data_IF_058730037317
#
_entry.id   IF_058730037317
#
_cell.length_a   1.000
_cell.length_b   1.000
_cell.length_c   1.000
_cell.angle_alpha   90.00
_cell.angle_beta   90.00
_cell.angle_gamma   90.00
#
_symmetry.space_group_name_H-M   'P 1'
#
loop_
_entity.id
_entity.type
_entity.pdbx_description
1 polymer ?
#
# COMPACT_ATOMS: atom_id res chain seq x y z
N UNK A 1 -3.02 -19.88 -24.43
CA UNK A 1 -4.22 -19.62 -24.34
C UNK A 1 -4.53 -18.77 -22.79
N UNK A 2 -3.67 -19.87 -22.09
CA UNK A 2 -3.61 -19.42 -20.31
C UNK A 2 -3.10 -18.20 -20.05
N UNK A 3 -1.33 -17.97 -20.55
CA UNK A 3 -0.56 -16.79 -20.52
C UNK A 3 -1.33 -15.65 -20.91
N UNK A 4 -2.44 -15.58 -21.89
CA UNK A 4 -3.15 -13.82 -22.13
C UNK A 4 -4.18 -13.61 -21.09
N UNK A 5 -4.76 -14.73 -20.95
CA UNK A 5 -5.07 -14.75 -19.28
C UNK A 5 -4.63 -13.98 -18.61
N UNK A 6 -4.00 -14.73 -17.84
CA UNK A 6 -2.52 -14.28 -16.54
C UNK A 6 -2.35 -12.98 -16.99
N UNK A 7 -1.73 -12.41 -18.17
CA UNK A 7 -1.52 -11.08 -18.42
C UNK A 7 -2.41 -10.05 -18.26
N UNK A 8 -3.71 -10.38 -19.02
CA UNK A 8 -4.96 -9.74 -18.36
C UNK A 8 -5.19 -9.19 -16.78
N UNK A 9 -5.17 -10.39 -15.80
CA UNK A 9 -5.47 -10.52 -14.92
C UNK A 9 -4.14 -9.75 -14.01
N UNK A 10 -3.13 -9.91 -14.69
CA UNK A 10 -1.80 -9.23 -14.02
C UNK A 10 -1.76 -7.76 -14.08
N UNK A 11 -1.86 -7.23 -15.28
CA UNK A 11 -2.58 -5.67 -15.87
C UNK A 11 -3.83 -5.29 -15.14
N UNK A 12 -4.44 -5.57 -14.65
CA UNK A 12 -5.63 -5.53 -13.93
C UNK A 12 -5.32 -4.97 -12.53
N UNK A 13 -4.55 -5.82 -11.83
CA UNK A 13 -4.42 -5.88 -10.57
C UNK A 13 -3.13 -4.61 -10.29
N UNK A 14 -1.88 -4.62 -11.49
CA UNK A 14 -0.92 -3.82 -11.72
C UNK A 14 -1.67 -2.29 -11.43
N UNK A 15 -2.41 -2.32 -12.19
CA UNK A 15 -3.51 -0.98 -12.38
C UNK A 15 -3.67 -0.61 -11.04
N UNK A 16 -4.56 -1.60 -10.63
CA UNK A 16 -5.41 -0.97 -9.45
C UNK A 16 -4.32 -1.03 -8.42
N UNK A 17 -3.19 -1.34 -7.87
CA UNK A 17 -2.24 -1.52 -7.58
C UNK A 17 -1.33 -0.12 -7.20
N UNK A 18 -1.27 0.10 -8.92
CA UNK A 18 -0.43 1.71 -9.27
C UNK A 18 -1.42 2.82 -8.79
N UNK A 19 -2.89 2.59 -8.95
CA UNK A 19 -3.37 3.80 -8.64
C UNK A 19 -3.82 3.61 -6.90
N UNK A 20 -3.44 2.72 -6.42
CA UNK A 20 -3.81 2.88 -5.06
C UNK A 20 -2.51 3.53 -4.85
N UNK A 21 -1.01 3.19 -4.66
CA UNK A 21 0.22 3.77 -5.07
C UNK A 21 0.01 5.55 -5.42
N UNK A 22 -0.51 5.87 -6.28
CA UNK A 22 -0.30 7.13 -7.30
C UNK A 22 -1.43 8.38 -5.97
N UNK A 23 -2.05 7.31 -5.29
CA UNK A 23 -2.46 8.62 -3.98
C UNK A 23 -1.98 9.45 -2.97
N UNK A 24 -0.91 8.46 -2.91
CA UNK A 24 0.02 9.26 -1.75
C UNK A 24 0.55 10.82 -2.88
N UNK A 25 0.96 10.58 -3.88
CA UNK A 25 1.17 11.94 -4.84
C UNK A 25 0.00 12.97 -4.17
N UNK A 26 -1.56 12.48 -4.52
CA UNK A 26 -2.84 13.31 -4.41
C UNK A 26 -2.87 13.97 -2.70
N UNK A 27 -2.51 12.75 -1.59
CA UNK A 27 -2.22 13.42 -0.37
C UNK A 27 -1.22 14.61 -0.08
N UNK A 28 0.07 14.59 -0.96
CA UNK A 28 0.82 15.43 -1.11
C UNK A 28 0.61 16.76 -1.25
N UNK A 29 -0.10 16.45 -2.86
CA UNK A 29 -0.65 18.14 -2.82
C UNK A 29 -1.65 17.98 -2.12
N UNK A 30 -3.04 17.70 -1.44
CA UNK A 30 -3.45 18.58 -0.24
C UNK A 30 -2.90 18.96 0.62
N UNK A 31 -2.26 18.42 1.11
CA UNK A 31 -1.11 18.98 2.33
C UNK A 31 -0.21 20.26 1.98
N UNK A 32 0.39 20.31 0.15
CA UNK A 32 1.05 21.86 0.11
C UNK A 32 -0.27 22.70 -0.02
N UNK A 33 -1.64 22.11 -0.48
CA UNK A 33 -2.81 23.29 -0.77
C UNK A 33 -3.23 23.78 0.76
N UNK A 34 -3.02 22.71 1.87
CA UNK A 34 -3.78 23.43 2.95
C UNK A 34 -2.65 24.20 3.91
N UNK A 35 -1.43 23.81 3.52
CA UNK A 35 -0.15 24.57 3.93
C UNK A 35 -0.14 25.64 3.73
N UNK A 36 -0.55 25.89 2.59
CA UNK A 36 -0.29 27.85 1.55
C UNK A 36 -1.70 28.22 1.67
N UNK A 37 -2.68 27.79 2.31
CA UNK A 37 -3.93 28.42 2.94
C UNK A 37 -3.64 28.54 4.59
N UNK A 38 -2.95 28.32 5.12
CA UNK A 38 -2.10 28.69 6.37
C UNK A 38 -3.26 27.66 7.37
N UNK A 39 -3.25 27.02 7.19
CA UNK A 39 -3.75 25.69 7.78
C UNK A 39 -3.50 25.49 9.20
N UNK A 40 -4.35 25.83 10.51
CA UNK A 40 -4.50 25.89 11.68
C UNK A 40 -4.96 24.34 12.55
N UNK A 41 -3.71 23.58 12.69
CA UNK A 41 -3.46 22.58 13.46
C UNK A 41 -4.08 22.71 14.83
N UNK A 42 -5.38 21.51 15.35
CA UNK A 42 -6.31 21.87 15.95
C UNK A 42 -5.41 21.55 17.66
N UNK A 43 -4.55 20.44 17.23
CA UNK A 43 -3.76 19.71 18.26
C UNK A 43 -2.25 20.74 19.15
N UNK A 44 -2.68 21.10 20.12
CA UNK A 44 -1.19 20.96 20.57
C UNK A 44 -0.47 20.05 21.61
N UNK A 45 0.81 20.30 21.66
CA UNK A 45 1.47 19.67 22.61
C UNK A 45 0.93 19.59 24.07
N UNK A 46 0.46 18.27 25.19
CA UNK A 46 1.22 16.96 24.58
C UNK A 46 0.72 16.07 23.92
N UNK A 47 -1.05 16.58 23.55
CA UNK A 47 -1.48 15.68 22.75
C UNK A 47 -0.89 15.80 21.53
N UNK A 48 -0.36 16.27 20.79
CA UNK A 48 0.20 16.36 19.18
C UNK A 48 1.25 15.17 19.20
N UNK A 49 2.05 15.25 20.71
CA UNK A 49 2.97 13.98 21.02
C UNK A 49 2.59 12.67 20.63
N UNK A 50 1.77 12.61 21.43
CA UNK A 50 1.23 11.33 21.74
C UNK A 50 0.48 10.30 20.13
N UNK A 51 0.02 11.55 19.77
CA UNK A 51 -0.64 11.00 18.52
C UNK A 51 0.56 11.27 17.37
N UNK A 52 1.27 11.80 17.54
CA UNK A 52 2.53 11.63 16.45
C UNK A 52 3.25 10.26 16.99
N UNK A 53 3.52 9.55 17.67
CA UNK A 53 4.29 8.36 18.53
C UNK A 53 3.18 6.98 17.75
N UNK A 54 1.73 7.30 18.19
CA UNK A 54 0.93 6.74 17.85
C UNK A 54 0.62 5.68 16.43
N UNK A 55 0.74 7.07 15.66
CA UNK A 55 0.79 7.11 14.00
C UNK A 55 1.75 6.36 13.27
N UNK A 56 2.99 7.24 14.25
CA UNK A 56 4.31 6.21 13.75
C UNK A 56 4.18 4.41 14.56
N UNK A 57 3.68 4.20 15.46
CA UNK A 57 3.68 2.46 15.62
C UNK A 57 2.20 2.31 14.71
N UNK A 58 1.24 2.50 14.23
CA UNK A 58 0.52 2.66 13.19
C UNK A 58 0.74 2.04 12.06
N UNK A 59 2.11 2.78 11.27
CA UNK A 59 2.57 3.10 10.47
C UNK A 59 3.48 2.16 10.30
N UNK A 60 4.45 1.84 11.20
CA UNK A 60 5.32 1.09 11.25
C UNK A 60 4.78 -0.54 11.68
N UNK A 61 3.38 -1.01 11.66
CA UNK A 61 2.77 -1.89 12.11
C UNK A 61 2.35 -2.53 10.33
N UNK A 62 2.52 -1.75 9.69
CA UNK A 62 2.07 -1.97 8.29
C UNK A 62 3.47 -3.38 8.05
N UNK A 63 4.71 -2.92 8.03
CA UNK A 63 5.27 -4.09 7.76
C UNK A 63 4.78 -5.12 8.33
N UNK A 64 4.03 -5.59 9.48
CA UNK A 64 3.13 -6.84 10.29
C UNK A 64 2.43 -6.93 9.23
N UNK A 65 1.55 -6.21 8.77
CA UNK A 65 0.35 -6.68 8.09
C UNK A 65 0.82 -7.19 7.11
N UNK A 66 1.44 -6.63 5.99
CA UNK A 66 2.56 -7.15 4.52
C UNK A 66 2.91 -8.83 4.67
N UNK A 67 3.48 -8.96 5.98
CA UNK A 67 3.84 -10.35 6.53
C UNK A 67 2.84 -11.14 6.39
N UNK A 68 1.78 -10.74 7.01
CA UNK A 68 0.43 -11.76 7.15
C UNK A 68 -0.03 -11.79 6.11
N UNK A 69 -0.49 -10.52 5.58
CA UNK A 69 -1.01 -10.96 4.35
C UNK A 69 -0.05 -11.89 3.06
N UNK A 70 1.50 -11.72 3.13
CA UNK A 70 2.43 -12.80 2.62
C UNK A 70 1.99 -14.07 2.75
N UNK A 71 1.64 -14.20 4.18
CA UNK A 71 1.88 -15.65 4.61
C UNK A 71 0.41 -16.24 4.28
N UNK A 72 -1.00 -15.27 4.59
CA UNK A 72 -2.31 -15.94 4.31
C UNK A 72 -2.61 -16.30 2.42
N UNK A 73 -1.20 -16.23 2.05
CA UNK A 73 -1.55 -16.09 0.34
C UNK A 73 -0.82 -17.28 -0.28
N UNK A 74 -0.24 -18.31 0.67
CA UNK A 74 1.10 -19.21 0.51
C UNK A 74 0.15 -20.07 0.24
N UNK A 75 -1.33 -20.28 0.47
CA UNK A 75 -2.20 -21.02 0.05
C UNK A 75 -2.05 -21.99 -1.47
N UNK A 76 -2.23 -23.20 -1.99
CA UNK A 76 -2.56 -23.63 -2.94
C UNK A 76 -3.82 -23.67 -3.37
N UNK A 77 -4.57 -22.92 -4.48
CA UNK A 77 -5.78 -23.01 -4.87
C UNK A 77 -5.83 -24.33 -5.78
N UNK A 78 -7.27 -24.64 -5.77
CA UNK A 78 -7.66 -25.93 -6.66
C UNK A 78 -7.65 -25.64 -8.05
N UNK A 79 -7.92 -24.42 -8.38
CA UNK A 79 -8.14 -23.92 -9.98
C UNK A 79 -7.08 -22.61 -10.20
N UNK A 80 -6.72 -22.69 -11.37
CA UNK A 80 -6.11 -21.20 -12.61
C UNK A 80 -7.11 -20.28 -11.93
N UNK A 81 -8.48 -20.74 -11.98
CA UNK A 81 -8.46 -19.03 -11.92
C UNK A 81 -9.34 -18.57 -10.31
N UNK A 82 -9.06 -19.65 -9.78
CA UNK A 82 -9.28 -19.24 -8.05
C UNK A 82 -7.68 -18.59 -7.72
N UNK A 83 -6.37 -19.06 -8.30
CA UNK A 83 -5.50 -18.77 -8.12
C UNK A 83 -5.00 -17.14 -8.68
N UNK A 84 -5.80 -16.88 -9.92
CA UNK A 84 -5.73 -15.33 -10.31
C UNK A 84 -6.65 -14.78 -9.25
N UNK A 85 -7.53 -15.00 -9.33
CA UNK A 85 -8.22 -14.26 -7.97
C UNK A 85 -7.54 -13.96 -6.76
N UNK A 86 -6.75 -14.75 -5.97
CA UNK A 86 -6.32 -14.80 -5.08
C UNK A 86 -4.96 -14.16 -4.89
N UNK A 87 -4.10 -13.78 -6.32
CA UNK A 87 -3.31 -13.12 -6.73
C UNK A 87 -3.76 -11.54 -7.09
N UNK A 88 -4.97 -11.42 -7.91
CA UNK A 88 -5.28 -9.88 -8.28
C UNK A 88 -6.20 -9.28 -6.40
N UNK A 89 -6.11 -10.29 -5.63
CA UNK A 89 -7.25 -9.64 -4.39
C UNK A 89 -5.27 -9.09 -3.41
N UNK A 90 -4.69 -10.23 -3.93
CA UNK A 90 -3.59 -10.00 -2.86
C UNK A 90 -2.60 -8.94 -3.09
N UNK A 91 -2.29 -8.25 -4.47
CA UNK A 91 -2.14 -7.32 -5.17
C UNK A 91 -2.44 -5.44 -4.45
N UNK A 92 -3.77 -5.87 -4.26
CA UNK A 92 -4.71 -4.90 -4.43
C UNK A 92 -4.50 -4.93 -2.38
N UNK A 93 -4.52 -5.78 -1.54
CA UNK A 93 -4.69 -5.58 -0.19
C UNK A 93 -3.00 -5.42 0.04
N UNK A 94 -2.16 -5.82 -0.74
CA UNK A 94 -0.56 -5.27 -0.38
C UNK A 94 -0.49 -3.66 -0.42
N UNK A 95 -0.96 -3.83 -1.78
CA UNK A 95 -0.83 -1.84 -2.01
C UNK A 95 -1.53 -1.12 -1.38
N UNK A 96 -2.90 -1.75 -0.71
CA UNK A 96 -3.88 -0.73 0.62
C UNK A 96 -2.95 -0.68 1.67
N UNK A 97 -2.46 -1.92 2.31
CA UNK A 97 -1.79 -1.73 3.81
C UNK A 97 -0.45 -0.50 2.95
N UNK A 98 0.25 -0.56 1.78
CA UNK A 98 1.12 0.05 1.83
C UNK A 98 0.87 1.65 1.65
N UNK A 99 -0.34 2.24 1.94
CA UNK A 99 -0.43 3.20 1.93
C UNK A 99 -1.09 3.69 3.43
N UNK A 100 -1.15 2.70 4.32
CA UNK A 100 -1.68 3.20 5.92
C UNK A 100 -0.64 4.33 6.00
N UNK A 101 0.77 3.98 6.41
CA UNK A 101 1.62 5.32 6.61
C UNK A 101 1.96 6.72 6.16
N UNK A 102 1.44 6.46 4.98
CA UNK A 102 0.88 8.11 3.78
C UNK A 102 -0.34 8.15 4.80
N UNK A 103 -1.88 7.30 4.76
CA UNK A 103 -2.79 7.93 5.48
C UNK A 103 -2.76 8.65 6.94
N UNK A 104 -1.45 7.79 7.70
CA UNK A 104 -1.10 8.37 8.96
C UNK A 104 -0.07 9.62 9.09
N UNK A 105 0.39 9.57 8.17
CA UNK A 105 1.48 11.15 7.73
C UNK A 105 0.31 12.52 7.73
N UNK A 106 -0.95 11.94 6.55
CA UNK A 106 -1.84 13.11 6.59
C UNK A 106 -2.66 13.27 7.36
N UNK A 107 -2.83 12.44 8.40
CA UNK A 107 -3.55 12.59 9.82
C UNK A 107 -2.76 13.35 10.72
N UNK A 108 -1.48 12.79 10.56
CA UNK A 108 -0.95 14.06 11.44
C UNK A 108 -0.37 14.99 11.03
N UNK A 109 -0.63 15.46 9.82
CA UNK A 109 -0.62 16.60 9.24
C UNK A 109 -1.56 17.31 10.33
N UNK A 110 -2.92 17.04 9.23
CA UNK A 110 -3.92 17.82 9.19
C UNK A 110 -4.20 17.50 11.33
N UNK A 111 -3.89 17.22 12.02
CA UNK A 111 -3.84 17.20 13.11
C UNK A 111 -3.53 18.05 13.94
N UNK A 112 -1.88 18.08 13.71
CA UNK A 112 -0.55 18.96 14.22
C UNK A 112 0.26 19.90 13.69
N UNK A 113 -0.32 19.90 12.39
CA UNK A 113 0.93 20.46 11.35
C UNK A 113 2.38 20.17 11.13
N UNK A 114 2.37 19.17 11.71
CA UNK A 114 3.80 18.21 11.19
C UNK A 114 4.30 17.76 9.85
N UNK A 115 4.14 18.80 9.24
CA UNK A 115 4.49 19.04 7.67
C UNK A 115 6.05 17.62 7.38
N UNK A 116 6.61 17.64 7.94
CA UNK A 116 7.92 16.72 7.86
C UNK A 116 7.65 15.28 8.34
N UNK A 117 6.50 15.49 9.51
CA UNK A 117 6.38 13.69 9.15
C UNK A 117 5.64 13.17 8.55
N UNK A 118 4.51 14.10 7.81
CA UNK A 118 3.51 13.57 6.91
C UNK A 118 4.96 12.95 5.68
N UNK A 119 5.71 13.80 5.25
CA UNK A 119 6.72 13.43 3.95
C UNK A 119 7.33 12.35 4.39
N UNK A 120 7.75 12.14 5.67
CA UNK A 120 8.79 10.86 5.81
C UNK A 120 7.98 9.87 5.69
N UNK A 121 6.51 10.05 6.40
CA UNK A 121 6.04 8.69 6.19
C UNK A 121 4.60 8.44 4.81
N UNK A 122 5.01 9.75 4.05
CA UNK A 122 4.54 8.99 2.53
C UNK A 122 6.09 8.39 1.72
N UNK A 123 7.16 9.17 2.06
CA UNK A 123 8.32 8.57 1.32
C UNK A 123 8.16 6.94 1.88
N UNK A 124 8.10 6.76 3.00
CA UNK A 124 8.02 5.35 3.58
C UNK A 124 6.66 4.37 2.43
N UNK A 125 5.74 5.15 3.14
CA UNK A 125 4.84 4.38 2.44
C UNK A 125 4.98 4.04 0.28
N UNK A 126 5.65 5.29 -0.25
CA UNK A 126 5.74 5.20 -1.58
C UNK A 126 7.11 3.88 -1.81
N UNK A 127 8.22 3.82 -1.08
CA UNK A 127 8.74 2.81 -0.72
C UNK A 127 8.45 1.55 -0.30
N UNK A 128 7.27 1.16 0.51
CA UNK A 128 6.86 -0.15 0.73
C UNK A 128 5.77 -0.57 -0.84
N UNK A 129 5.08 0.35 -1.13
CA UNK A 129 4.44 0.70 -2.53
C UNK A 129 5.48 -0.29 -3.69
N UNK A 130 6.39 0.59 -3.64
CA UNK A 130 7.67 0.02 -4.87
C UNK A 130 8.03 -0.97 -4.33
N UNK A 131 8.30 -1.65 -3.43
CA UNK A 131 9.16 -2.85 -3.19
C UNK A 131 7.87 -3.97 -3.11
N UNK A 132 6.58 -3.78 -2.99
CA UNK A 132 5.45 -4.53 -2.97
C UNK A 132 4.86 -5.04 -4.12
N UNK A 133 5.16 -4.22 -4.86
CA UNK A 133 4.46 -3.84 -6.50
C UNK A 133 4.44 -5.09 -7.15
N UNK A 134 2.94 -5.57 -7.17
CA UNK A 134 2.83 -6.89 -8.44
C UNK A 134 3.82 -6.60 -9.46
N UNK A 135 4.46 -8.39 -9.51
CA UNK A 135 5.53 -8.30 -10.65
C UNK A 135 5.10 -9.58 -11.52
N UNK A 136 4.99 -9.27 -12.55
CA UNK A 136 4.44 -10.58 -13.68
C UNK A 136 5.23 -11.91 -13.58
N UNK A 137 6.19 -11.51 -13.29
CA UNK A 137 7.61 -12.98 -13.17
C UNK A 137 7.35 -13.37 -11.66
N UNK A 138 6.95 -12.68 -10.59
CA UNK A 138 6.31 -13.88 -9.30
C UNK A 138 5.03 -14.51 -9.81
N UNK A 139 4.29 -13.90 -10.59
CA UNK A 139 3.16 -14.66 -10.48
C UNK A 139 3.06 -16.07 -11.76
N UNK A 140 4.45 -15.86 -12.65
CA UNK A 140 4.35 -16.94 -13.48
C UNK A 140 4.94 -18.07 -13.00
N UNK A 141 6.30 -17.28 -11.58
CA UNK A 141 6.72 -18.26 -11.22
C UNK A 141 5.42 -19.47 -10.34
N UNK A 142 4.75 -18.66 -9.17
CA UNK A 142 3.79 -19.46 -8.81
C UNK A 142 2.89 -20.06 -8.89
N UNK A 143 2.25 -19.70 -10.46
CA UNK A 143 1.52 -20.65 -11.28
C UNK A 143 1.73 -21.91 -11.95
N UNK A 144 3.34 -21.83 -12.41
CA UNK A 144 4.31 -23.15 -12.57
C UNK A 144 4.18 -24.10 -11.67
N UNK A 145 4.78 -23.21 -10.12
CA UNK A 145 4.88 -24.18 -9.25
C UNK A 145 3.47 -25.25 -9.02
N UNK A 146 2.44 -24.47 -9.36
CA UNK A 146 0.77 -24.90 -8.95
C UNK A 146 0.60 -25.65 -9.45
N UNK A 147 0.73 -25.74 -10.91
CA UNK A 147 -0.12 -26.01 -12.16
C UNK A 147 0.53 -26.56 -13.25
N UNK A 148 2.42 -26.92 -12.67
CA UNK A 148 3.16 -27.87 -13.43
C UNK A 148 3.67 -27.16 -15.25
N UNK A 149 2.66 -26.19 -15.58
CA UNK A 149 2.49 -25.83 -16.96
C UNK A 149 2.52 -24.02 -16.94
N UNK A 150 3.01 -23.39 -17.81
CA UNK A 150 3.07 -22.29 -18.50
C UNK A 150 4.42 -22.32 -19.33
#
# INVERSE_FOLDING_TARGET
>A
MNGEKTRKAYLAAAAAAGGIIAAVFFYAGVVEVLRKLGHKPPLTPPAAYALKYALYLAGAASLAALKQVNRLQQAKKSTLEETLKALTLAAVVRAAVCEVPAVCGLVLFLLTGYYADFYLLAAFSAALGVYNFPRLSAWETRLREDFGQL
#
